data_IF_565074378701
#
_entry.id   IF_565074378701
#
_cell.length_a   1.000
_cell.length_b   1.000
_cell.length_c   1.000
_cell.angle_alpha   90.00
_cell.angle_beta   90.00
_cell.angle_gamma   90.00
#
_symmetry.space_group_name_H-M   'P 1'
#
loop_
_entity.id
_entity.type
_entity.pdbx_description
1 polymer ?
#
# COMPACT_ATOMS: atom_id res chain seq x y z
N UNK A 1 -10.52 -7.05 -37.47
CA UNK A 1 -10.75 -5.72 -36.36
C UNK A 1 -9.74 -5.62 -35.22
N UNK A 2 -8.70 -4.74 -35.90
CA UNK A 2 -7.92 -4.55 -35.12
C UNK A 2 -8.07 -3.45 -33.73
N UNK A 3 -8.57 -3.85 -32.27
CA UNK A 3 -8.65 -3.29 -31.22
C UNK A 3 -7.56 -2.36 -30.62
N UNK A 4 -7.94 -1.21 -31.31
CA UNK A 4 -6.91 0.05 -30.54
C UNK A 4 -6.73 0.08 -29.34
N UNK A 5 -5.97 -0.44 -28.18
CA UNK A 5 -5.70 -0.21 -26.90
C UNK A 5 -5.56 1.68 -26.70
N UNK A 6 -6.55 2.52 -26.31
CA UNK A 6 -6.11 3.92 -25.75
C UNK A 6 -5.37 3.79 -24.78
N UNK A 7 -3.77 4.60 -24.70
CA UNK A 7 -3.20 4.40 -23.67
C UNK A 7 -3.75 6.29 -22.63
N UNK A 8 -4.42 5.79 -22.11
CA UNK A 8 -4.82 6.02 -20.77
C UNK A 8 -4.52 6.32 -20.57
N UNK A 9 -3.63 7.95 -20.00
CA UNK A 9 -2.87 9.03 -19.11
C UNK A 9 -2.84 8.59 -17.93
N UNK A 10 -1.49 8.71 -17.52
CA UNK A 10 -1.40 8.61 -16.22
C UNK A 10 -0.60 9.73 -15.75
N UNK A 11 -0.47 10.76 -16.74
CA UNK A 11 0.40 12.02 -16.35
C UNK A 11 -0.35 13.02 -16.23
N UNK A 12 -1.18 13.50 -15.70
CA UNK A 12 -1.85 14.64 -14.89
C UNK A 12 -1.30 15.41 -13.60
N UNK A 13 -0.86 14.65 -13.52
CA UNK A 13 0.05 14.60 -12.00
C UNK A 13 1.27 15.50 -12.25
N UNK A 14 1.76 15.76 -13.36
CA UNK A 14 2.82 16.99 -13.40
C UNK A 14 2.64 18.23 -13.82
N UNK A 15 1.42 18.85 -13.66
CA UNK A 15 0.61 19.87 -13.81
C UNK A 15 0.61 20.62 -12.73
N UNK A 16 0.89 20.10 -11.62
CA UNK A 16 0.50 20.79 -10.12
C UNK A 16 1.48 20.44 -9.46
N UNK A 17 3.14 20.80 -9.70
CA UNK A 17 3.97 21.84 -8.91
C UNK A 17 3.80 21.00 -7.18
N UNK A 18 4.86 19.89 -7.63
CA UNK A 18 5.75 19.16 -6.96
C UNK A 18 6.02 18.08 -7.00
N UNK A 19 7.22 18.10 -7.99
CA UNK A 19 8.13 17.66 -8.91
C UNK A 19 9.03 16.60 -8.12
N UNK A 20 9.10 16.13 -7.20
CA UNK A 20 10.27 14.95 -6.98
C UNK A 20 10.80 14.30 -8.14
N UNK A 21 12.04 14.71 -7.90
CA UNK A 21 12.98 14.09 -9.60
C UNK A 21 12.40 12.68 -9.90
N UNK A 22 12.15 12.52 -11.55
CA UNK A 22 12.31 11.49 -11.88
C UNK A 22 12.90 10.11 -11.84
N UNK A 23 14.06 10.46 -11.00
CA UNK A 23 15.11 9.90 -10.78
C UNK A 23 14.64 8.85 -9.54
N UNK A 24 12.89 9.07 -9.23
CA UNK A 24 12.85 8.58 -7.72
C UNK A 24 11.61 8.02 -7.90
N UNK A 25 10.47 8.00 -9.41
CA UNK A 25 9.86 7.60 -9.64
C UNK A 25 9.84 6.21 -9.65
N UNK A 26 10.77 5.08 -10.47
CA UNK A 26 10.97 4.18 -10.20
C UNK A 26 11.10 3.27 -9.30
N UNK A 27 11.82 4.18 -7.87
CA UNK A 27 12.02 3.46 -6.30
C UNK A 27 10.64 3.48 -5.72
N UNK A 28 9.36 4.45 -6.17
CA UNK A 28 8.07 4.57 -5.65
C UNK A 28 7.22 3.67 -6.42
N UNK A 29 7.46 2.96 -7.85
CA UNK A 29 6.48 2.59 -8.12
C UNK A 29 7.18 0.63 -7.74
N UNK A 30 8.57 0.65 -7.52
CA UNK A 30 8.32 -0.43 -6.53
C UNK A 30 8.04 -0.43 -5.14
N UNK A 31 8.52 0.62 -4.90
CA UNK A 31 7.12 -0.20 -3.32
C UNK A 31 5.96 0.04 -3.19
N UNK A 32 5.55 0.43 -4.32
CA UNK A 32 3.82 0.18 -4.10
C UNK A 32 3.55 -1.31 -4.57
N UNK A 33 4.58 -1.46 -5.77
CA UNK A 33 4.88 -2.73 -6.29
C UNK A 33 4.60 -4.20 -4.94
N UNK A 34 5.88 -3.66 -4.04
CA UNK A 34 6.05 -4.70 -2.92
C UNK A 34 4.79 -4.60 -1.96
N UNK A 35 4.30 -3.52 -1.81
CA UNK A 35 3.79 -3.34 -0.64
C UNK A 35 1.91 -4.22 -1.54
N UNK A 36 1.80 -3.91 -2.79
CA UNK A 36 0.57 -4.64 -3.08
C UNK A 36 0.73 -5.82 -2.97
N UNK A 37 1.67 -6.29 -3.14
CA UNK A 37 1.99 -7.93 -3.58
C UNK A 37 2.15 -8.72 -1.98
N UNK A 38 2.01 -8.21 -0.87
CA UNK A 38 2.28 -8.18 0.59
C UNK A 38 0.45 -8.29 0.89
N UNK A 39 -0.27 -7.55 0.42
CA UNK A 39 -1.50 -7.48 0.40
C UNK A 39 -2.39 -8.23 0.07
N UNK A 40 -1.65 -8.67 -1.48
CA UNK A 40 -2.29 -10.25 -2.08
C UNK A 40 -1.96 -11.35 -1.72
N UNK A 41 -0.56 -11.69 -0.98
CA UNK A 41 -0.36 -12.50 -0.16
C UNK A 41 -1.26 -13.17 0.94
N UNK A 42 -1.88 -11.76 1.35
CA UNK A 42 -2.45 -12.06 2.85
C UNK A 42 -3.96 -12.72 2.15
N UNK A 43 -4.04 -12.43 0.95
CA UNK A 43 -5.54 -13.29 0.40
C UNK A 43 -5.60 -14.02 -0.19
N UNK A 44 -3.93 -14.86 0.01
CA UNK A 44 -3.69 -16.89 -0.72
C UNK A 44 -4.89 -17.43 0.55
N UNK A 45 -5.52 -18.75 -0.57
CA UNK A 45 -6.25 -19.73 0.44
C UNK A 45 -7.41 -19.50 0.96
N UNK A 46 -8.15 -18.13 0.43
CA UNK A 46 -9.35 -17.84 0.98
C UNK A 46 -9.50 -17.38 -0.52
N UNK A 47 -11.50 -17.32 -0.18
CA UNK A 47 -12.14 -17.60 -1.70
C UNK A 47 -13.77 -16.61 -1.38
N UNK A 48 -14.16 -16.73 -2.67
CA UNK A 48 -15.25 -15.81 -2.23
C UNK A 48 -15.61 -14.02 -3.19
N UNK A 49 -16.88 -13.61 -3.57
CA UNK A 49 -16.75 -12.40 -4.13
C UNK A 49 -16.03 -11.09 -3.33
N UNK A 50 -16.22 -10.96 -2.07
CA UNK A 50 -15.98 -10.44 -0.86
C UNK A 50 -14.00 -10.44 -1.48
N UNK A 51 -13.49 -11.29 -1.52
CA UNK A 51 -11.65 -11.45 -1.90
C UNK A 51 -11.84 -11.41 -3.23
N UNK A 52 -13.01 -11.74 -4.28
CA UNK A 52 -12.59 -11.10 -5.34
C UNK A 52 -12.42 -9.95 -5.91
N UNK A 53 -13.55 -8.99 -4.82
CA UNK A 53 -13.93 -7.74 -5.21
C UNK A 53 -12.13 -7.19 -4.37
N UNK A 54 -11.99 -7.39 -3.17
CA UNK A 54 -11.02 -6.82 -2.72
C UNK A 54 -9.68 -7.19 -3.25
N UNK A 55 -9.41 -8.08 -3.89
CA UNK A 55 -8.38 -8.75 -5.06
C UNK A 55 -8.10 -7.41 -6.17
N UNK A 56 -9.85 -7.16 -6.51
CA UNK A 56 -9.57 -5.88 -7.84
C UNK A 56 -9.26 -4.38 -7.18
N UNK A 57 -9.61 -4.43 -6.21
CA UNK A 57 -9.12 -3.00 -5.13
C UNK A 57 -7.15 -3.00 -4.77
N UNK A 58 -7.03 -4.12 -4.62
CA UNK A 58 -5.53 -3.81 -4.58
C UNK A 58 -4.76 -3.81 -5.74
N UNK A 59 -4.98 -4.46 -7.14
CA UNK A 59 -4.30 -4.68 -8.36
C UNK A 59 -5.00 -3.32 -8.79
N UNK A 60 -5.79 -2.47 -8.75
CA UNK A 60 -6.17 -1.44 -9.58
C UNK A 60 -5.79 0.15 -8.59
N UNK A 61 -5.44 -0.30 -7.43
CA UNK A 61 -4.90 1.05 -6.40
C UNK A 61 -4.06 1.75 -7.44
N UNK A 62 -4.37 3.06 -7.43
CA UNK A 62 -3.17 3.70 -8.18
C UNK A 62 -2.08 4.61 -7.75
N UNK A 63 -1.77 4.64 -6.56
CA UNK A 63 -0.91 4.92 -5.78
C UNK A 63 -0.48 4.19 -4.12
N UNK A 64 0.18 4.49 -3.28
CA UNK A 64 0.89 3.74 -1.83
C UNK A 64 -0.46 4.33 -1.00
N UNK A 65 -1.21 5.57 -0.88
CA UNK A 65 -2.25 6.32 -0.42
C UNK A 65 -3.44 5.37 -0.35
N UNK A 66 -3.63 4.96 -1.70
CA UNK A 66 -4.67 4.15 -1.92
C UNK A 66 -4.62 2.54 -1.40
N UNK A 67 -3.34 2.27 -1.51
CA UNK A 67 -3.02 1.13 -0.52
C UNK A 67 -3.12 1.29 1.28
N UNK A 68 -2.52 2.47 1.22
CA UNK A 68 -2.81 2.31 2.78
C UNK A 68 -3.97 2.57 3.49
N UNK A 69 -5.09 2.93 2.65
CA UNK A 69 -6.53 3.01 3.40
C UNK A 69 -7.07 1.51 2.99
N UNK A 70 -6.78 0.82 1.97
CA UNK A 70 -7.12 -0.56 1.75
C UNK A 70 -6.87 -1.19 2.48
N UNK A 71 -5.34 -1.05 3.58
CA UNK A 71 -4.89 -1.62 4.54
C UNK A 71 -6.37 -2.15 5.54
N UNK A 72 -7.06 -1.36 5.88
CA UNK A 72 -8.31 -1.35 7.05
C UNK A 72 -9.42 -2.37 6.62
N UNK A 73 -9.61 -1.96 5.10
CA UNK A 73 -10.91 -2.94 4.49
C UNK A 73 -10.16 -4.75 4.65
N UNK A 74 -8.39 -4.60 3.88
CA UNK A 74 -8.28 -5.95 4.22
C UNK A 74 -8.70 -6.46 5.10
N UNK A 75 -8.20 -5.70 6.44
CA UNK A 75 -8.38 -6.45 7.57
C UNK A 75 -10.14 -7.02 7.95
N UNK A 76 -10.97 -5.96 7.48
CA UNK A 76 -11.87 -6.01 7.91
C UNK A 76 -12.67 -7.28 6.92
N UNK A 77 -11.98 -7.57 5.39
CA UNK A 77 -12.71 -8.53 5.18
C UNK A 77 -11.40 -9.92 5.57
N UNK A 78 -10.72 -9.87 6.29
CA UNK A 78 -10.10 -11.23 6.95
C UNK A 78 -10.09 -12.12 7.60
N UNK A 79 -10.71 -10.77 8.68
CA UNK A 79 -11.42 -11.01 10.44
C UNK A 79 -12.66 -12.18 9.92
N UNK A 80 -14.07 -11.87 9.16
CA UNK A 80 -15.06 -12.95 9.01
C UNK A 80 -14.20 -14.45 8.49
N UNK A 81 -13.05 -14.25 7.87
CA UNK A 81 -12.29 -15.52 6.88
C UNK A 81 -11.58 -16.27 7.55
N UNK A 82 -11.10 -15.43 8.03
CA UNK A 82 -9.53 -15.91 8.79
C UNK A 82 -9.40 -16.08 10.38
N UNK A 83 -10.60 -15.05 10.98
CA UNK A 83 -10.03 -14.59 12.26
C UNK A 83 -9.40 -13.23 12.91
N UNK A 84 -9.63 -12.64 13.61
CA UNK A 84 -8.87 -11.47 13.89
C UNK A 84 -7.48 -11.76 14.07
N UNK A 85 -7.24 -12.52 15.26
CA UNK A 85 -5.21 -12.97 14.76
C UNK A 85 -4.71 -12.98 13.82
N UNK A 86 -5.28 -13.57 13.06
CA UNK A 86 -4.53 -13.57 11.23
C UNK A 86 -5.08 -12.29 10.56
N UNK A 87 -6.00 -12.08 10.89
CA UNK A 87 -6.28 -10.30 9.82
C UNK A 87 -4.85 -9.80 10.41
N UNK A 88 -4.64 -9.90 12.07
CA UNK A 88 -3.81 -8.20 12.64
C UNK A 88 -2.27 -9.04 12.09
N UNK A 89 -2.29 -10.53 12.09
CA UNK A 89 -0.83 -10.84 11.53
C UNK A 89 -0.14 -10.00 10.27
N UNK A 90 -1.40 -10.21 9.15
CA UNK A 90 -1.11 -9.35 8.08
C UNK A 90 -0.75 -7.87 8.32
N UNK A 91 -1.55 -7.29 8.91
CA UNK A 91 -1.38 -6.46 9.18
C UNK A 91 0.11 -6.32 9.87
N UNK A 92 0.23 -6.69 10.42
CA UNK A 92 1.77 -6.36 11.22
C UNK A 92 2.84 -6.24 10.26
N UNK A 93 2.70 -7.48 9.20
CA UNK A 93 3.79 -7.82 8.17
C UNK A 93 3.49 -6.29 7.19
N UNK A 94 2.24 -5.91 6.54
CA UNK A 94 2.49 -4.86 5.62
C UNK A 94 2.75 -3.51 6.53
N UNK A 95 2.07 -3.11 7.68
CA UNK A 95 1.95 -1.89 7.94
C UNK A 95 3.72 -1.13 8.02
N UNK A 96 4.47 -1.79 7.98
CA UNK A 96 5.76 -1.64 8.20
C UNK A 96 6.22 -1.26 6.74
N UNK A 97 5.75 -1.97 5.68
CA UNK A 97 6.29 -1.46 4.50
C UNK A 97 5.92 -0.11 3.64
N UNK A 98 4.56 0.28 4.91
CA UNK A 98 4.33 1.70 4.00
C UNK A 98 5.14 3.10 4.74
N UNK A 99 6.54 2.15 5.55
CA UNK A 99 7.14 3.70 6.01
C UNK A 99 8.01 3.66 5.06
N UNK A 100 8.62 5.53 4.90
CA UNK A 100 9.41 6.26 3.97
C UNK A 100 8.19 6.47 2.90
N UNK A 101 7.28 5.70 1.95
CA UNK A 101 6.31 6.05 1.48
C UNK A 101 5.35 6.94 1.39
N UNK A 102 5.00 7.16 2.79
CA UNK A 102 3.51 7.96 2.56
C UNK A 102 3.95 9.25 2.33
N UNK A 103 3.23 9.73 2.46
CA UNK A 103 3.35 11.76 2.34
C UNK A 103 3.76 12.28 3.70
N UNK A 104 4.41 13.17 3.78
CA UNK A 104 4.47 13.58 5.33
C UNK A 104 3.26 13.36 6.83
N UNK A 105 1.91 13.92 6.05
CA UNK A 105 0.47 14.25 6.32
C UNK A 105 -0.14 12.53 7.00
N UNK A 106 0.45 12.00 6.38
CA UNK A 106 0.25 9.99 6.72
C UNK A 106 1.26 9.32 7.29
N UNK A 107 1.92 10.16 7.63
CA UNK A 107 3.26 9.43 8.85
C UNK A 107 2.48 9.32 9.58
N UNK A 108 2.84 8.09 10.70
CA UNK A 108 3.01 8.01 12.27
C UNK A 108 3.80 8.56 12.51
N UNK A 109 3.88 9.73 13.68
CA UNK A 109 5.05 9.86 14.43
C UNK A 109 5.94 9.28 14.69
N UNK A 110 7.30 9.40 14.05
CA UNK A 110 8.30 8.17 14.56
C UNK A 110 8.18 9.06 16.04
N UNK A 111 8.01 8.67 17.26
CA UNK A 111 8.45 9.17 18.25
C UNK A 111 9.89 9.32 18.15
N UNK A 112 10.51 10.37 18.37
CA UNK A 112 12.17 11.18 18.49
C UNK A 112 12.96 9.74 19.73
N UNK A 113 13.67 9.23 18.94
CA UNK A 113 14.49 8.20 19.41
C UNK A 113 15.52 9.33 20.83
N UNK A 114 15.23 9.07 21.38
CA UNK A 114 16.24 9.59 22.31
C UNK A 114 17.18 9.59 22.38
N UNK A 115 18.19 10.16 21.88
CA UNK A 115 19.60 9.20 22.57
C UNK A 115 19.83 9.50 24.13
N UNK A 116 19.76 8.05 24.34
CA UNK A 116 20.00 7.64 25.94
C UNK A 116 21.61 7.72 26.04
N UNK A 117 22.15 9.09 26.72
CA UNK A 117 23.65 9.48 26.84
C UNK A 117 23.47 8.74 28.23
N UNK A 118 24.03 7.60 27.93
CA UNK A 118 24.70 6.74 29.02
C UNK A 118 25.70 7.65 29.85
N UNK A 119 25.22 8.36 30.70
CA UNK A 119 26.35 9.20 31.58
C UNK A 119 27.12 7.81 32.12
N UNK A 120 28.62 8.43 32.47
CA UNK A 120 29.79 7.51 33.04
C UNK A 120 29.49 6.71 34.33
#
# INVERSE_FOLDING_TARGET
>A
MRWNKPNLRNNLHDLLGRDKPSSTAWVRDQGLEEVRKAMLQGLMGVSGCEVARMNMRLRYAGDIEALWYLRIDLFDTLVPLRGEAVAQKVLDHVTPLFQGQLPLSLRTPQAPQEPRFRNF
#
